data_IF_306406011020
#
_entry.id   IF_306406011020
#
_cell.length_a   1.000
_cell.length_b   1.000
_cell.length_c   1.000
_cell.angle_alpha   90.00
_cell.angle_beta   90.00
_cell.angle_gamma   90.00
#
_symmetry.space_group_name_H-M   'P 1'
#
loop_
_entity.id
_entity.type
_entity.pdbx_description
1 polymer ?
#
# COMPACT_ATOMS: atom_id res chain seq x y z
N UNK A 1 -20.25 -16.88 -29.25
CA UNK A 1 -19.48 -16.15 -28.33
C UNK A 1 -19.10 -17.38 -26.51
N UNK A 2 -17.71 -17.11 -26.51
CA UNK A 2 -17.03 -17.91 -25.52
C UNK A 2 -17.65 -17.95 -24.01
N UNK A 3 -18.31 -19.34 -23.80
CA UNK A 3 -18.67 -19.31 -21.84
C UNK A 3 -17.12 -19.87 -21.53
N UNK A 4 -16.43 -19.77 -22.43
CA UNK A 4 -14.98 -20.53 -21.60
C UNK A 4 -14.14 -19.41 -21.22
N UNK A 5 -14.60 -17.90 -22.20
CA UNK A 5 -13.64 -17.08 -21.55
C UNK A 5 -14.55 -15.80 -20.73
N UNK A 6 -15.55 -16.43 -20.51
CA UNK A 6 -16.65 -15.61 -18.94
C UNK A 6 -16.05 -16.38 -17.30
N UNK A 7 -15.83 -17.86 -17.92
CA UNK A 7 -15.16 -19.08 -17.07
C UNK A 7 -14.13 -18.59 -16.73
N UNK A 8 -13.24 -18.01 -17.49
CA UNK A 8 -11.41 -17.78 -17.23
C UNK A 8 -11.74 -15.88 -16.70
N UNK A 9 -12.29 -15.53 -17.31
CA UNK A 9 -12.69 -13.92 -16.26
C UNK A 9 -12.68 -14.31 -15.06
N UNK A 10 -13.30 -15.47 -14.40
CA UNK A 10 -14.53 -15.41 -13.15
C UNK A 10 -13.16 -16.03 -12.18
N UNK A 11 -12.62 -17.10 -12.90
CA UNK A 11 -11.22 -17.43 -12.27
C UNK A 11 -10.34 -16.19 -11.98
N UNK A 12 -9.95 -15.53 -12.70
CA UNK A 12 -9.00 -14.25 -12.66
C UNK A 12 -9.47 -13.57 -11.33
N UNK A 13 -11.13 -13.34 -11.60
CA UNK A 13 -11.30 -12.40 -10.71
C UNK A 13 -11.75 -12.78 -9.31
N UNK A 14 -11.82 -14.29 -8.80
CA UNK A 14 -11.55 -15.17 -7.49
C UNK A 14 -10.26 -15.18 -7.11
N UNK A 15 -8.94 -15.03 -8.12
CA UNK A 15 -7.90 -14.63 -7.59
C UNK A 15 -7.30 -13.37 -6.96
N UNK A 16 -8.28 -12.37 -8.14
CA UNK A 16 -7.86 -11.18 -7.69
C UNK A 16 -8.65 -10.77 -6.03
N UNK A 17 -9.50 -11.12 -5.96
CA UNK A 17 -10.76 -11.34 -4.46
C UNK A 17 -9.55 -11.89 -3.54
N UNK A 18 -8.81 -13.12 -3.58
CA UNK A 18 -8.22 -13.85 -2.81
C UNK A 18 -7.24 -12.94 -2.79
N UNK A 19 -6.09 -12.37 -3.48
CA UNK A 19 -5.04 -11.56 -3.25
C UNK A 19 -5.52 -10.31 -2.69
N UNK A 20 -6.76 -9.73 -3.00
CA UNK A 20 -7.06 -8.06 -1.93
C UNK A 20 -7.42 -8.13 -0.35
N UNK A 21 -7.92 -10.07 -0.33
CA UNK A 21 -7.95 -10.36 0.73
C UNK A 21 -6.76 -10.21 1.91
N UNK A 22 -6.09 -11.00 1.05
CA UNK A 22 -4.58 -11.26 1.56
C UNK A 22 -3.70 -9.98 2.27
N UNK A 23 -3.85 -8.85 1.01
CA UNK A 23 -3.29 -7.70 0.80
C UNK A 23 -3.62 -7.00 2.33
N UNK A 24 -5.41 -7.14 2.52
CA UNK A 24 -5.99 -6.74 3.67
C UNK A 24 -5.57 -6.98 4.75
N UNK A 25 -5.24 -8.20 5.44
CA UNK A 25 -5.07 -9.00 6.21
C UNK A 25 -3.17 -8.37 6.87
N UNK A 26 -2.59 -8.23 5.45
CA UNK A 26 -0.74 -7.68 5.99
C UNK A 26 -1.39 -6.26 6.01
N UNK A 27 -2.24 -5.22 5.87
CA UNK A 27 -2.06 -4.20 5.98
C UNK A 27 -2.75 -3.68 7.32
N UNK A 28 -3.69 -4.95 8.27
CA UNK A 28 -4.39 -5.19 9.48
C UNK A 28 -3.09 -5.66 10.41
N UNK A 29 -2.54 -6.00 9.97
CA UNK A 29 -0.70 -7.03 10.52
C UNK A 29 -0.14 -5.92 10.88
N UNK A 30 0.38 -4.96 9.58
CA UNK A 30 0.76 -3.57 9.28
C UNK A 30 0.42 -2.24 10.33
N UNK A 31 -0.67 -2.35 10.20
CA UNK A 31 -1.25 -0.95 11.13
C UNK A 31 -0.71 -1.54 12.59
N UNK A 32 -0.86 -2.80 12.81
CA UNK A 32 -0.55 -3.45 14.85
C UNK A 32 0.82 -3.44 14.89
N UNK A 33 1.85 -3.40 14.01
CA UNK A 33 3.15 -3.04 14.52
C UNK A 33 3.62 -1.72 14.65
N UNK A 34 2.49 -0.87 13.69
CA UNK A 34 2.85 0.54 13.65
C UNK A 34 2.42 1.07 15.16
N UNK A 35 1.13 0.61 15.21
CA UNK A 35 0.75 1.17 16.66
C UNK A 35 1.64 0.48 17.73
N UNK A 36 2.22 -0.49 17.54
CA UNK A 36 3.24 -1.00 18.57
C UNK A 36 4.31 -0.84 18.30
N UNK A 37 4.91 0.21 18.17
CA UNK A 37 6.39 0.69 17.17
C UNK A 37 7.26 -0.12 17.30
N UNK A 38 7.01 -1.62 16.50
CA UNK A 38 7.61 -2.44 16.62
C UNK A 38 8.64 -2.60 14.96
N UNK A 39 9.22 -1.52 15.08
CA UNK A 39 10.39 -1.44 13.58
C UNK A 39 11.05 -2.48 12.93
N UNK A 40 11.19 -3.78 13.89
CA UNK A 40 12.19 -4.84 13.63
C UNK A 40 11.21 -5.82 12.93
N UNK A 41 9.95 -5.87 12.92
CA UNK A 41 8.91 -6.68 11.63
C UNK A 41 8.94 -5.96 10.38
N UNK A 42 8.81 -4.71 10.63
CA UNK A 42 7.94 -3.76 9.52
C UNK A 42 8.84 -4.18 7.99
N UNK A 43 9.67 -4.15 8.27
CA UNK A 43 10.58 -4.80 6.81
C UNK A 43 9.32 -5.96 6.25
N UNK A 44 9.91 -7.26 7.11
CA UNK A 44 8.86 -8.63 6.68
C UNK A 44 7.85 -8.18 5.95
N UNK A 45 7.22 -7.55 6.61
CA UNK A 45 5.39 -7.31 5.87
C UNK A 45 5.54 -6.47 4.90
N UNK A 46 6.43 -5.34 4.74
CA UNK A 46 6.47 -5.05 3.75
C UNK A 46 7.16 -5.55 2.31
N UNK A 47 7.86 -7.11 2.76
CA UNK A 47 8.41 -7.82 1.74
C UNK A 47 7.30 -8.84 1.57
N UNK A 48 6.25 -8.94 2.23
CA UNK A 48 5.00 -9.83 1.85
C UNK A 48 4.09 -8.89 1.05
N UNK A 49 3.47 -8.11 1.50
CA UNK A 49 2.98 -7.06 0.73
C UNK A 49 3.26 -6.75 -0.49
N UNK A 50 4.65 -6.32 -0.92
CA UNK A 50 5.23 -6.49 -2.22
C UNK A 50 5.78 -7.52 -3.19
N UNK A 51 5.80 -9.04 -2.29
CA UNK A 51 4.67 -9.95 -3.22
C UNK A 51 3.42 -10.46 -3.60
N UNK A 52 2.80 -9.97 -2.75
CA UNK A 52 0.98 -9.82 -2.99
C UNK A 52 0.61 -8.28 -4.26
N UNK A 53 1.34 -7.35 -3.99
CA UNK A 53 1.30 -6.73 -5.33
C UNK A 53 1.75 -7.16 -6.30
N UNK A 54 3.25 -7.59 -6.22
CA UNK A 54 3.11 -8.29 -7.75
C UNK A 54 2.51 -9.51 -8.52
N UNK A 55 1.81 -9.93 -7.45
CA UNK A 55 0.81 -10.92 -7.87
C UNK A 55 -0.45 -10.54 -8.51
N UNK A 56 -0.89 -9.59 -8.09
CA UNK A 56 -1.93 -8.58 -8.37
C UNK A 56 -1.68 -8.17 -9.51
N UNK A 57 -0.51 -7.53 -9.79
CA UNK A 57 0.18 -7.20 -11.13
C UNK A 57 -0.45 -7.97 -12.28
N UNK A 58 0.36 -9.11 -12.19
CA UNK A 58 0.20 -10.72 -12.75
C UNK A 58 -1.41 -10.81 -13.28
N UNK A 59 -2.18 -10.82 -12.07
CA UNK A 59 -3.39 -11.03 -12.51
C UNK A 59 -4.45 -10.07 -13.01
N UNK A 60 -3.96 -8.70 -12.77
CA UNK A 60 -4.56 -7.49 -14.02
C UNK A 60 -4.16 -7.83 -15.06
N UNK A 61 -2.88 -8.16 -15.39
CA UNK A 61 -2.22 -8.22 -16.82
C UNK A 61 -3.21 -9.53 -17.41
N UNK A 62 -3.51 -10.53 -16.94
CA UNK A 62 -4.24 -11.82 -17.26
C UNK A 62 -5.79 -11.26 -17.49
N UNK A 63 -6.47 -10.63 -16.76
CA UNK A 63 -7.83 -9.41 -16.90
C UNK A 63 -7.79 -9.27 -18.11
N UNK A 64 -6.64 -7.93 -18.26
CA UNK A 64 -6.76 -7.38 -19.51
C UNK A 64 -6.65 -8.02 -20.77
N UNK A 65 -5.82 -9.26 -21.09
CA UNK A 65 -5.78 -10.08 -21.99
C UNK A 65 -7.18 -10.54 -22.14
N UNK A 66 -7.94 -11.13 -20.94
CA UNK A 66 -9.05 -11.66 -21.06
C UNK A 66 -10.49 -10.69 -21.63
N UNK A 67 -9.78 -9.55 -21.15
CA UNK A 67 -11.32 -8.34 -21.61
C UNK A 67 -10.83 -7.86 -22.99
N UNK A 68 -9.89 -7.64 -23.11
CA UNK A 68 -9.70 -7.46 -25.26
C UNK A 68 -10.23 -8.34 -25.74
N UNK A 69 -10.51 -9.50 -25.28
CA UNK A 69 -10.91 -10.89 -26.34
C UNK A 69 -12.07 -10.89 -26.34
N UNK A 70 -12.86 -9.97 -24.94
CA UNK A 70 -14.80 -10.15 -24.23
C UNK A 70 -14.97 -8.96 -25.28
N UNK A 71 -14.50 -7.98 -24.97
CA UNK A 71 -14.86 -6.09 -25.50
C UNK A 71 -13.61 -5.47 -25.97
N UNK A 72 -12.87 -5.00 -25.21
CA UNK A 72 -11.69 -4.26 -24.88
C UNK A 72 -10.37 -4.26 -23.99
N UNK A 73 -9.44 -3.71 -23.55
CA UNK A 73 -8.26 -4.07 -22.34
C UNK A 73 -8.95 -3.32 -21.69
N UNK A 74 -9.27 -2.18 -21.74
CA UNK A 74 -10.31 -0.86 -20.62
C UNK A 74 -11.09 -1.71 -20.17
N UNK A 75 -12.33 -2.43 -21.06
CA UNK A 75 -13.45 -2.87 -20.20
C UNK A 75 -13.61 -2.58 -18.77
N UNK A 76 -14.73 -2.23 -18.01
CA UNK A 76 -15.26 -2.41 -16.79
C UNK A 76 -15.97 -3.36 -16.49
N UNK A 77 -16.21 -4.01 -15.33
CA UNK A 77 -16.58 -4.54 -15.22
C UNK A 77 -18.50 -4.58 -15.51
N UNK A 78 -19.50 -3.40 -15.41
CA UNK A 78 -20.72 -3.27 -15.90
C UNK A 78 -20.60 -3.60 -17.20
N UNK A 79 -19.42 -3.77 -18.22
CA UNK A 79 -19.79 -3.44 -19.30
C UNK A 79 -19.90 -5.38 -19.34
N UNK A 80 -18.99 -5.96 -19.15
CA UNK A 80 -19.19 -7.38 -18.74
C UNK A 80 -20.19 -8.03 -18.46
N UNK A 81 -20.84 -7.32 -17.33
CA UNK A 81 -22.53 -7.65 -16.96
C UNK A 81 -23.28 -7.47 -17.94
N UNK A 82 -23.24 -6.44 -18.92
CA UNK A 82 -24.47 -6.10 -19.90
C UNK A 82 -23.94 -7.12 -21.07
N UNK A 83 -23.07 -7.26 -21.28
CA UNK A 83 -22.57 -8.22 -22.34
C UNK A 83 -22.58 -9.83 -22.14
N UNK A 84 -22.81 -10.25 -20.65
CA UNK A 84 -23.10 -11.20 -19.74
C UNK A 84 -25.42 -11.74 -20.05
N UNK A 85 -25.82 -10.55 -20.35
CA UNK A 85 -26.82 -10.29 -20.10
C UNK A 85 -27.59 -10.31 -21.68
N UNK A 86 -26.89 -9.62 -22.85
CA UNK A 86 -26.80 -10.62 -23.84
C UNK A 86 -26.49 -11.86 -24.40
N UNK A 87 -25.42 -12.38 -24.12
CA UNK A 87 -25.00 -13.71 -24.63
C UNK A 87 -25.00 -14.64 -23.89
N UNK A 88 -24.77 -14.75 -22.24
CA UNK A 88 -24.45 -15.79 -21.32
C UNK A 88 -24.71 -14.87 -19.79
N UNK A 89 -26.36 -14.98 -19.88
CA UNK A 89 -26.94 -14.98 -18.52
C UNK A 89 -26.86 -15.48 -17.71
N UNK A 90 -26.35 -16.67 -17.46
CA UNK A 90 -26.02 -17.76 -16.25
C UNK A 90 -24.21 -16.89 -15.92
N UNK A 91 -23.53 -15.75 -16.05
CA UNK A 91 -23.07 -15.18 -15.88
C UNK A 91 -23.06 -13.81 -15.15
N UNK A 92 -24.09 -13.14 -15.32
CA UNK A 92 -24.30 -11.86 -14.60
C UNK A 92 -24.41 -12.07 -13.44
N UNK A 93 -25.09 -12.61 -12.56
CA UNK A 93 -25.08 -12.96 -10.99
C UNK A 93 -23.44 -13.18 -10.39
N UNK A 94 -22.76 -13.87 -10.94
CA UNK A 94 -21.61 -14.03 -10.80
C UNK A 94 -20.63 -13.47 -10.75
N UNK A 95 -20.83 -12.83 -12.12
CA UNK A 95 -19.90 -11.08 -12.42
C UNK A 95 -20.23 -10.33 -11.31
N UNK A 96 -21.45 -9.74 -10.99
CA UNK A 96 -22.61 -8.86 -10.34
C UNK A 96 -21.99 -9.00 -8.72
N UNK A 97 -21.59 -10.12 -8.16
CA UNK A 97 -20.95 -10.69 -6.84
C UNK A 97 -19.57 -10.26 -6.63
N UNK A 98 -19.09 -10.75 -7.55
CA UNK A 98 -17.65 -10.35 -7.66
C UNK A 98 -17.43 -8.79 -7.56
N UNK A 99 -17.76 -8.31 -8.45
CA UNK A 99 -17.84 -6.08 -8.86
C UNK A 99 -18.11 -6.57 -7.01
N UNK A 100 -19.32 -6.56 -6.77
CA UNK A 100 -19.38 -5.85 -5.19
C UNK A 100 -18.17 -6.08 -4.01
N UNK A 101 -18.00 -7.62 -4.58
CA UNK A 101 -16.73 -7.57 -3.07
C UNK A 101 -15.43 -7.29 -3.54
N UNK A 102 -14.91 -6.79 -4.90
CA UNK A 102 -13.75 -6.23 -5.11
C UNK A 102 -13.94 -4.98 -4.49
N UNK A 103 -15.11 -3.94 -4.82
CA UNK A 103 -15.42 -2.59 -4.83
C UNK A 103 -14.99 -2.83 -3.50
N UNK A 104 -16.02 -3.56 -2.22
CA UNK A 104 -15.81 -3.35 -0.82
C UNK A 104 -14.09 -3.59 -0.36
N UNK A 105 -13.50 -4.34 -0.83
CA UNK A 105 -12.29 -4.81 -0.59
C UNK A 105 -11.25 -3.43 -1.37
N UNK A 106 -11.67 -2.85 -2.20
CA UNK A 106 -11.02 -1.61 -2.40
C UNK A 106 -11.33 -0.72 -1.48
N UNK A 107 -12.74 -0.39 -0.78
CA UNK A 107 -13.19 0.49 -0.04
C UNK A 107 -12.04 0.20 1.66
N UNK A 108 -12.08 -0.80 2.01
CA UNK A 108 -11.27 -1.41 3.34
C UNK A 108 -9.76 -0.99 2.92
N UNK A 109 -8.97 -1.21 1.95
CA UNK A 109 -7.73 -1.45 1.49
C UNK A 109 -7.13 0.23 1.83
N UNK A 110 -8.18 1.05 0.67
CA UNK A 110 -7.60 2.92 0.69
C UNK A 110 -8.28 3.13 2.52
N UNK A 111 -8.93 2.63 2.96
CA UNK A 111 -9.18 2.94 4.20
C UNK A 111 -7.56 2.54 5.24
N UNK A 112 -7.61 1.56 5.34
CA UNK A 112 -6.55 0.86 6.03
C UNK A 112 -4.71 1.29 5.64
N UNK A 113 -4.66 1.37 3.91
CA UNK A 113 -3.80 2.49 4.00
C UNK A 113 -3.62 3.82 4.12
N UNK A 114 -4.70 4.51 4.22
CA UNK A 114 -4.71 5.62 5.39
C UNK A 114 -4.26 5.57 6.53
N UNK A 115 -4.68 4.46 7.40
CA UNK A 115 -4.59 4.83 8.53
C UNK A 115 -2.83 4.23 8.70
N UNK A 116 -2.54 3.13 7.94
CA UNK A 116 -1.16 3.36 8.26
C UNK A 116 0.06 4.36 7.65
N UNK A 117 -0.50 5.29 6.54
CA UNK A 117 0.23 6.31 6.24
C UNK A 117 0.28 7.14 7.63
N UNK A 118 -0.84 7.73 8.06
CA UNK A 118 -0.72 8.79 9.41
C UNK A 118 0.06 8.24 10.47
N UNK A 119 -0.23 6.41 11.01
CA UNK A 119 0.95 5.74 11.98
C UNK A 119 2.08 6.60 11.42
N UNK A 120 2.59 6.20 10.03
CA UNK A 120 4.15 6.47 9.50
C UNK A 120 4.13 7.79 9.97
N UNK A 121 3.73 9.06 9.08
CA UNK A 121 3.90 10.13 9.66
C UNK A 121 3.96 10.66 10.91
N UNK A 122 2.90 10.55 12.09
CA UNK A 122 3.07 10.70 13.65
C UNK A 122 4.77 9.84 14.38
N UNK A 123 4.75 8.77 14.06
CA UNK A 123 6.22 8.08 14.50
C UNK A 123 7.44 9.05 13.38
N UNK A 124 7.09 9.23 12.53
CA UNK A 124 8.28 10.30 12.13
C UNK A 124 8.24 11.58 13.24
N UNK A 125 7.07 12.24 13.03
CA UNK A 125 7.01 13.82 13.82
C UNK A 125 7.84 13.27 15.35
N UNK A 126 7.34 12.01 16.11
CA UNK A 126 7.53 11.60 17.49
C UNK A 126 9.53 11.59 17.47
N UNK A 127 9.83 10.35 16.16
CA UNK A 127 11.13 10.04 16.78
C UNK A 127 12.33 11.47 16.39
N UNK A 128 11.80 12.80 15.16
CA UNK A 128 12.51 13.85 15.11
C UNK A 128 12.72 14.57 16.82
N UNK A 129 11.16 15.19 17.23
CA UNK A 129 11.17 15.06 18.45
C UNK A 129 12.00 14.48 19.92
N UNK A 130 12.33 13.66 19.59
CA UNK A 130 13.19 12.83 20.81
C UNK A 130 14.45 13.47 20.05
N UNK A 131 14.70 12.81 19.13
CA UNK A 131 16.21 13.63 18.64
C UNK A 131 16.70 14.86 18.76
N UNK A 132 15.67 16.40 18.62
CA UNK A 132 15.63 17.40 18.82
C UNK A 132 15.62 17.50 20.77
N UNK A 133 14.98 16.67 21.46
CA UNK A 133 15.51 16.88 22.94
C UNK A 133 16.71 16.12 23.42
N UNK A 134 17.56 14.89 22.51
CA UNK A 134 18.41 14.50 23.10
C UNK A 134 19.87 15.42 22.44
N UNK A 135 19.86 15.94 21.28
CA UNK A 135 20.94 16.74 20.79
C UNK A 135 20.78 18.05 21.99
N UNK A 136 19.63 18.70 22.59
CA UNK A 136 19.30 19.61 23.36
C UNK A 136 20.13 19.27 24.98
N UNK A 137 20.01 18.16 25.08
CA UNK A 137 20.43 17.32 26.74
C UNK A 137 21.78 17.73 26.77
N UNK A 138 22.35 16.67 25.23
CA UNK A 138 24.04 17.02 25.06
C UNK A 138 24.54 17.51 24.37
N UNK A 139 23.96 18.80 24.26
CA UNK A 139 24.51 19.88 23.61
C UNK A 139 25.65 20.78 24.37
N UNK A 140 26.93 21.16 24.34
CA UNK A 140 27.61 21.33 25.13
C UNK A 140 26.64 22.86 26.06
N UNK A 141 26.42 23.14 27.11
CA UNK A 141 26.35 24.13 28.11
C UNK A 141 27.16 25.17 27.44
N UNK A 142 27.20 26.22 26.35
CA UNK A 142 28.46 26.78 26.38
C UNK A 142 28.48 27.71 25.23
N UNK A 143 27.27 27.38 24.59
CA UNK A 143 26.96 28.43 22.80
C UNK A 143 26.83 29.82 23.96
N UNK A 144 27.80 29.99 24.49
CA UNK A 144 27.48 32.10 24.89
C UNK A 144 27.55 32.78 23.49
N UNK A 145 26.48 33.30 23.28
CA UNK A 145 26.31 34.23 22.38
C UNK A 145 27.03 35.29 22.64
N UNK A 146 28.25 35.64 22.31
CA UNK A 146 28.82 36.51 21.99
C UNK A 146 28.23 37.70 21.31
N UNK A 147 28.03 39.03 21.80
CA UNK A 147 27.12 40.17 21.68
C UNK A 147 27.33 40.81 20.49
N UNK A 148 28.37 39.95 19.44
CA UNK A 148 27.98 40.18 18.32
C UNK A 148 27.57 39.47 17.19
N UNK A 149 26.00 38.90 17.36
CA UNK A 149 25.78 37.97 16.61
C UNK A 149 26.06 36.00 16.11
N UNK A 150 27.45 36.21 15.89
CA UNK A 150 28.21 35.09 15.31
C UNK A 150 28.23 33.60 16.25
N UNK A 151 27.79 32.71 15.89
CA UNK A 151 27.61 31.43 16.27
C UNK A 151 29.32 31.23 15.73
N UNK A 152 29.78 30.72 16.71
CA UNK A 152 31.62 29.69 17.06
C UNK A 152 31.45 28.59 16.19
N UNK A 153 31.49 28.22 15.11
CA UNK A 153 30.94 26.93 14.59
C UNK A 153 32.18 25.37 14.59
N UNK A 154 33.05 26.11 15.36
CA UNK A 154 34.41 25.07 15.89
C UNK A 154 33.96 23.80 15.78
N UNK A 155 32.87 23.10 16.65
CA UNK A 155 32.93 21.85 17.12
C UNK A 155 31.56 21.01 16.42
N UNK A 156 31.09 21.47 15.17
CA UNK A 156 29.88 20.70 14.25
C UNK A 156 30.61 19.86 13.50
N UNK A 157 31.58 19.76 13.14
CA UNK A 157 32.69 18.83 12.60
C UNK A 157 32.85 17.32 12.48
N UNK A 158 32.09 16.97 13.86
CA UNK A 158 31.93 15.47 14.23
C UNK A 158 31.15 15.00 13.90
N UNK A 159 29.95 15.40 13.22
CA UNK A 159 28.81 14.43 13.67
C UNK A 159 28.14 14.42 11.72
N UNK A 160 29.22 14.39 10.91
CA UNK A 160 28.49 13.92 9.42
C UNK A 160 28.70 12.77 9.63
N UNK A 161 27.24 12.28 9.17
CA UNK A 161 26.71 10.77 8.86
C UNK A 161 27.71 10.96 7.58
N UNK A 162 28.19 10.05 7.26
CA UNK A 162 28.78 9.69 5.80
C UNK A 162 27.36 9.42 5.43
N UNK A 163 26.93 9.58 4.57
CA UNK A 163 26.19 9.27 3.31
C UNK A 163 27.06 8.80 2.08
N UNK A 164 27.65 7.41 2.46
CA UNK A 164 27.51 7.06 1.31
C UNK A 164 27.35 5.09 1.55
N UNK A 165 26.36 5.40 0.50
CA UNK A 165 25.98 4.03 -0.33
C UNK A 165 25.04 4.34 -1.36
#
# INVERSE_FOLDING_TARGET
>A
MNKENFNKLISILDKEIKAYTTLKELFEEKRELLKKAKSGDLGTIDNKILSVNNLITKLNNSRKNISSILIDENAKMSQFIELAEQNAPEFVEPLAERKVKICKLFDELALLNSQNVELIKHGIVMTNKMLETIVDAFAPQGSNYNGAGKTDTRDLDMWTINEEI
#
